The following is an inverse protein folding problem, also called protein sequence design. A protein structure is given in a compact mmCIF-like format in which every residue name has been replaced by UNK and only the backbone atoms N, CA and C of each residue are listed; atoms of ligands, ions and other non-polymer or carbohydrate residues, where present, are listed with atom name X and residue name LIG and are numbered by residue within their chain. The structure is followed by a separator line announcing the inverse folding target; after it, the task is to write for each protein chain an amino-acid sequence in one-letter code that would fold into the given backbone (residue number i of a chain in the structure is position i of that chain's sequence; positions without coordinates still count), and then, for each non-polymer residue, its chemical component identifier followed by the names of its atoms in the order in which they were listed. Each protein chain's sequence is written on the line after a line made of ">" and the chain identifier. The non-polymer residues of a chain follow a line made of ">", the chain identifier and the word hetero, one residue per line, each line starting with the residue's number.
data_IF_645122894211
#
_entry.id   IF_645122894211
#
_cell.length_a   1.000
_cell.length_b   1.000
_cell.length_c   1.000
_cell.angle_alpha   90.00
_cell.angle_beta   90.00
_cell.angle_gamma   90.00
#
_symmetry.space_group_name_H-M   'P 1'
#
loop_
_entity.id
_entity.type
_entity.pdbx_description
1 polymer ?
#
# COMPACT_ATOMS: atom_id res chain seq x y z
N UNK A 1 -2.99 14.78 6.92
CA UNK A 1 -2.50 16.25 6.95
C UNK A 1 -2.04 16.66 8.49
N UNK A 2 -3.13 16.82 9.23
CA UNK A 2 -2.97 16.99 10.42
C UNK A 2 -1.64 16.29 11.99
N UNK A 3 -1.71 15.21 11.45
CA UNK A 3 -0.36 13.95 12.01
C UNK A 3 1.10 14.60 11.55
N UNK A 4 1.11 14.74 10.03
CA UNK A 4 2.30 15.60 9.70
C UNK A 4 2.69 17.02 10.04
N UNK A 5 1.93 17.88 9.85
CA UNK A 5 1.91 19.24 10.79
C UNK A 5 2.01 19.03 11.88
N UNK A 6 1.52 18.10 12.95
CA UNK A 6 1.58 18.13 14.25
C UNK A 6 3.25 17.52 14.75
N UNK A 7 3.38 16.90 14.00
CA UNK A 7 4.45 16.10 13.61
C UNK A 7 5.92 17.10 13.52
N UNK A 8 5.69 18.42 12.72
CA UNK A 8 6.44 19.13 12.59
C UNK A 8 6.70 20.00 13.42
N UNK A 9 5.70 20.27 13.84
CA UNK A 9 5.32 21.55 14.83
C UNK A 9 5.77 20.78 16.42
N UNK A 10 6.23 19.87 17.03
CA UNK A 10 6.48 19.51 18.00
C UNK A 10 8.11 19.49 17.90
N UNK A 11 8.73 18.85 16.76
CA UNK A 11 10.15 18.96 16.22
C UNK A 11 10.45 20.61 16.27
N UNK A 12 9.38 20.94 16.42
CA UNK A 12 9.68 22.44 16.07
C UNK A 12 9.56 23.40 17.88
N UNK A 13 9.39 22.41 18.86
CA UNK A 13 9.07 22.97 19.91
C UNK A 13 7.95 23.43 20.54
N UNK A 14 6.63 22.88 19.83
CA UNK A 14 5.50 23.16 19.93
C UNK A 14 4.54 22.35 20.30
N UNK A 15 3.72 22.65 21.19
CA UNK A 15 2.80 21.94 22.09
C UNK A 15 1.77 21.22 20.76
N UNK A 16 1.26 20.11 20.70
CA UNK A 16 0.23 19.20 19.88
C UNK A 16 -0.59 20.27 19.81
N UNK A 17 -0.97 19.76 18.34
CA UNK A 17 -2.83 20.49 18.26
C UNK A 17 -2.40 22.26 17.86
N UNK A 18 -1.03 22.82 17.93
CA UNK A 18 -0.72 24.18 17.71
C UNK A 18 -1.11 24.93 16.30
N UNK A 19 -1.11 23.80 15.38
CA UNK A 19 -1.58 24.42 14.16
C UNK A 19 -0.31 25.35 13.59
N UNK A 20 0.89 25.76 14.47
CA UNK A 20 1.89 26.64 13.50
C UNK A 20 3.04 26.31 14.45
N UNK A 21 4.14 26.43 13.82
CA UNK A 21 4.10 27.28 12.80
C UNK A 21 3.69 26.51 11.26
N UNK A 22 3.83 25.55 11.43
CA UNK A 22 3.20 24.27 10.74
C UNK A 22 1.56 24.17 9.96
N UNK A 23 0.78 25.05 9.53
CA UNK A 23 -0.55 24.45 9.36
C UNK A 23 -0.96 23.36 8.60
N UNK A 24 -2.13 22.62 8.84
CA UNK A 24 -2.52 21.62 7.75
C UNK A 24 -2.73 21.58 6.82
N UNK A 25 -3.63 22.43 6.36
CA UNK A 25 -3.90 22.73 5.17
C UNK A 25 -3.07 23.56 4.53
N UNK A 26 -2.35 24.82 4.78
CA UNK A 26 -1.38 25.91 4.03
C UNK A 26 -0.17 25.39 3.92
N UNK A 27 -0.13 24.22 4.91
CA UNK A 27 1.52 23.51 4.23
C UNK A 27 1.38 22.29 4.15
N UNK A 28 0.68 21.28 4.88
CA UNK A 28 1.30 19.92 4.35
C UNK A 28 0.31 19.45 3.24
N UNK A 29 -1.48 20.26 3.25
CA UNK A 29 -2.14 19.91 2.34
C UNK A 29 -2.37 21.37 1.02
N UNK A 30 -0.48 21.89 1.03
CA UNK A 30 -0.62 23.07 0.40
C UNK A 30 -0.58 22.58 -1.49
N UNK A 31 -1.45 23.00 -2.46
CA UNK A 31 -1.82 22.35 -3.56
C UNK A 31 -2.35 21.28 -3.76
N UNK A 32 -2.81 20.69 -2.89
CA UNK A 32 -3.79 18.96 -3.05
C UNK A 32 -5.24 19.85 -2.53
N UNK A 33 -6.54 18.50 -3.63
CA UNK A 33 -7.32 18.42 -3.14
C UNK A 33 -7.61 17.03 -2.80
N UNK A 34 -8.74 16.69 -1.28
CA UNK A 34 -9.04 15.53 -0.80
C UNK A 34 -10.00 14.99 -2.53
N UNK A 35 -10.28 15.75 -3.17
CA UNK A 35 -10.58 14.85 -4.24
C UNK A 35 -9.41 14.20 -5.43
N UNK A 36 -8.23 15.24 -5.33
CA UNK A 36 -7.30 14.23 -5.96
C UNK A 36 -6.51 12.92 -5.37
N UNK A 37 -5.93 14.00 -4.00
CA UNK A 37 -4.73 13.23 -3.46
C UNK A 37 -5.47 11.65 -3.06
N UNK A 38 -6.54 11.81 -2.55
CA UNK A 38 -7.09 10.27 -1.88
C UNK A 38 -7.47 9.06 -3.17
N UNK A 39 -7.54 9.48 -4.29
CA UNK A 39 -7.88 8.27 -5.36
C UNK A 39 -6.57 8.13 -6.14
N UNK A 40 -5.75 9.29 -5.74
CA UNK A 40 -4.23 8.80 -5.79
C UNK A 40 -3.33 8.19 -5.00
N UNK A 41 -3.78 7.78 -3.46
CA UNK A 41 -3.47 7.34 -2.58
C UNK A 41 -3.90 6.14 -2.58
N UNK A 42 -5.21 5.78 -3.46
CA UNK A 42 -5.87 4.61 -3.99
C UNK A 42 -5.09 3.41 -4.12
N UNK A 43 -4.97 4.04 -5.87
CA UNK A 43 -4.06 3.68 -6.56
C UNK A 43 -3.04 3.35 -6.56
N UNK A 44 -2.22 3.57 -5.90
CA UNK A 44 -0.89 3.44 -5.11
C UNK A 44 -0.51 2.51 -4.22
N UNK A 45 -1.54 2.54 -3.30
CA UNK A 45 -1.86 1.76 -2.23
C UNK A 45 -2.05 0.00 -3.08
N UNK A 46 -3.19 0.35 -3.91
CA UNK A 46 -3.48 -0.46 -5.02
C UNK A 46 -2.23 -1.16 -5.83
N UNK A 47 -1.30 -0.55 -6.24
CA UNK A 47 -0.60 -0.86 -7.34
C UNK A 47 1.02 -1.40 -6.07
N UNK A 48 0.80 -0.94 -4.96
CA UNK A 48 1.45 -1.54 -3.56
C UNK A 48 1.62 -3.17 -3.35
N UNK A 49 0.59 -2.78 -3.25
CA UNK A 49 0.09 -4.46 -2.78
C UNK A 49 -0.11 -5.69 -3.72
N UNK A 50 -0.37 -5.22 -5.24
CA UNK A 50 -0.28 -6.07 -5.90
C UNK A 50 1.30 -6.77 -6.14
N UNK A 51 1.88 -5.49 -6.61
CA UNK A 51 3.61 -5.83 -6.31
C UNK A 51 4.08 -6.63 -5.79
N UNK A 52 3.90 -6.09 -4.38
CA UNK A 52 4.75 -6.60 -3.21
C UNK A 52 4.08 -7.96 -2.34
N UNK A 53 2.99 -7.94 -2.47
CA UNK A 53 2.19 -9.04 -2.06
C UNK A 53 1.38 -10.43 -2.94
N UNK A 54 0.26 -9.41 -3.67
CA UNK A 54 -0.35 -10.80 -4.83
C UNK A 54 -0.17 -11.34 -5.46
N UNK A 55 1.09 -10.59 -6.37
CA UNK A 55 2.17 -10.99 -7.92
C UNK A 55 3.02 -12.01 -7.29
N UNK A 56 3.71 -12.23 -5.92
CA UNK A 56 5.35 -13.28 -5.61
C UNK A 56 4.04 -14.10 -4.99
N UNK A 57 2.89 -14.06 -4.78
CA UNK A 57 1.84 -15.14 -4.21
C UNK A 57 1.45 -16.12 -5.34
N UNK A 58 1.26 -15.58 -6.20
CA UNK A 58 0.51 -15.79 -7.45
C UNK A 58 1.48 -16.75 -8.56
N UNK A 59 2.60 -16.51 -8.35
CA UNK A 59 4.14 -16.61 -8.80
C UNK A 59 4.68 -18.43 -8.13
N UNK A 60 4.54 -17.86 -6.61
CA UNK A 60 4.91 -19.06 -5.94
C UNK A 60 3.31 -20.58 -5.70
N UNK A 61 2.42 -19.76 -5.93
CA UNK A 61 1.10 -20.56 -6.28
C UNK A 61 1.38 -21.53 -8.04
N UNK A 62 1.67 -20.57 -8.54
CA UNK A 62 1.81 -21.19 -9.83
C UNK A 62 2.96 -21.97 -9.96
N UNK A 63 4.23 -21.89 -9.42
CA UNK A 63 5.66 -23.05 -9.14
C UNK A 63 4.87 -23.98 -8.62
N UNK A 64 4.50 -24.18 -7.37
CA UNK A 64 3.93 -25.61 -6.41
C UNK A 64 2.90 -25.94 -7.51
N UNK A 65 1.91 -25.72 -8.26
CA UNK A 65 1.06 -26.55 -8.75
C UNK A 65 2.12 -27.38 -10.25
N UNK A 66 2.94 -26.69 -10.58
CA UNK A 66 4.20 -27.16 -11.77
C UNK A 66 4.35 -27.92 -11.36
N UNK A 67 5.42 -27.78 -10.30
CA UNK A 67 6.29 -29.10 -9.34
C UNK A 67 5.22 -30.42 -9.23
N UNK A 68 3.95 -30.18 -8.50
CA UNK A 68 3.00 -30.96 -8.79
C UNK A 68 2.26 -31.89 -9.90
N UNK A 69 2.29 -31.21 -10.52
CA UNK A 69 1.64 -31.60 -11.91
C UNK A 69 2.63 -32.33 -12.83
N UNK A 70 4.27 -32.01 -12.69
CA UNK A 70 4.96 -33.03 -13.25
C UNK A 70 5.57 -33.91 -12.02
N UNK A 71 5.62 -34.36 -10.87
CA UNK A 71 4.95 -35.28 -9.95
C UNK A 71 4.31 -36.06 -10.33
N UNK A 72 2.64 -35.73 -10.61
CA UNK A 72 1.81 -36.84 -10.96
C UNK A 72 1.67 -37.13 -12.19
N UNK A 73 2.52 -36.78 -13.32
CA UNK A 73 2.06 -36.62 -14.50
C UNK A 73 2.27 -38.38 -15.30
N UNK A 74 2.87 -39.33 -14.32
CA UNK A 74 2.46 -40.40 -14.70
C UNK A 74 1.19 -41.54 -13.61
N UNK A 75 0.86 -40.46 -12.85
CA UNK A 75 -0.56 -41.35 -11.65
C UNK A 75 -1.40 -41.27 -12.95
N UNK A 76 -2.10 -42.75 -13.53
CA UNK A 76 -3.16 -42.96 -13.61
C UNK A 76 -4.38 -42.19 -12.82
N UNK A 77 -5.33 -42.03 -12.97
CA UNK A 77 -6.27 -41.62 -11.87
C UNK A 77 -7.94 -41.72 -13.06
N UNK A 78 -8.71 -42.04 -12.47
CA UNK A 78 -10.77 -41.91 -13.21
C UNK A 78 -10.89 -40.40 -12.71
N UNK A 79 -11.18 -40.13 -14.52
CA UNK A 79 -12.00 -38.61 -14.61
C UNK A 79 -13.37 -38.91 -13.84
N UNK A 80 -13.48 -37.41 -12.58
CA UNK A 80 -14.67 -37.66 -12.32
C UNK A 80 -15.64 -36.03 -12.57
#
# INVERSE_FOLDING_TARGET
>A
NEVIANRANQMLGQPPGTRSPVHPNDHANASQSSNDSFPTVMHLATALELRDHLLPALEQLQQRLQERALAFAGVLKVAR
#
